data_IF_540293864936
#
_entry.id   IF_540293864936
#
_cell.length_a   1.000
_cell.length_b   1.000
_cell.length_c   1.000
_cell.angle_alpha   90.00
_cell.angle_beta   90.00
_cell.angle_gamma   90.00
#
_symmetry.space_group_name_H-M   'P 1'
#
loop_
_entity.id
_entity.type
_entity.pdbx_description
1 polymer ?
#
# COMPACT_ATOMS: atom_id res chain seq x y z
N UNK A 1 26.31 12.76 81.38
CA UNK A 1 27.65 12.20 82.18
C UNK A 1 27.85 10.87 81.17
N UNK A 2 28.49 10.77 80.29
CA UNK A 2 29.36 10.06 80.05
C UNK A 2 29.75 10.65 78.44
N UNK A 3 31.04 10.46 77.87
CA UNK A 3 31.79 10.16 77.01
C UNK A 3 31.95 9.49 75.96
N UNK A 4 32.21 9.85 74.53
CA UNK A 4 33.34 8.98 72.91
C UNK A 4 34.06 8.14 73.48
N UNK A 5 33.97 7.33 72.99
CA UNK A 5 35.42 6.54 72.70
C UNK A 5 35.06 6.59 70.63
N UNK A 6 36.70 6.81 70.05
CA UNK A 6 37.11 7.09 69.10
C UNK A 6 37.22 6.00 68.09
N UNK A 7 36.54 6.25 67.12
CA UNK A 7 38.17 6.60 65.83
C UNK A 7 38.99 5.17 66.17
N UNK A 8 39.32 4.73 64.53
CA UNK A 8 40.28 3.86 64.24
C UNK A 8 38.89 2.44 63.42
N UNK A 9 38.75 2.42 62.44
CA UNK A 9 39.27 2.29 61.28
C UNK A 9 38.14 2.28 60.63
N UNK A 10 38.74 3.67 59.57
CA UNK A 10 37.91 3.99 58.37
C UNK A 10 39.29 3.27 57.28
N UNK A 11 39.05 2.85 56.21
CA UNK A 11 40.36 2.34 55.29
C UNK A 11 40.91 0.84 55.38
N UNK A 12 39.56 0.60 54.92
CA UNK A 12 39.76 -1.36 54.51
C UNK A 12 38.47 -1.82 53.79
N UNK A 13 37.48 -1.08 53.68
CA UNK A 13 36.29 -1.68 52.74
C UNK A 13 35.79 -1.27 51.29
N UNK A 14 37.33 -0.77 50.27
CA UNK A 14 36.94 -0.03 49.26
C UNK A 14 37.77 -0.89 48.00
N UNK A 15 38.47 -2.14 48.06
CA UNK A 15 39.27 -2.66 46.92
C UNK A 15 38.41 -4.10 46.94
N UNK A 16 37.52 -4.49 46.97
CA UNK A 16 36.69 -5.84 46.72
C UNK A 16 35.83 -6.45 45.74
N UNK A 17 35.33 -5.18 45.19
CA UNK A 17 34.21 -5.60 44.47
C UNK A 17 34.10 -4.89 42.75
N UNK A 18 35.39 -5.42 42.50
CA UNK A 18 36.04 -5.10 40.74
C UNK A 18 36.31 -6.46 40.15
N UNK A 19 36.06 -7.75 40.95
CA UNK A 19 36.42 -8.92 40.27
C UNK A 19 35.32 -9.90 40.29
N UNK A 20 34.14 -9.74 39.79
CA UNK A 20 32.99 -10.50 39.43
C UNK A 20 32.18 -9.99 38.10
N UNK A 21 33.13 -10.04 36.66
CA UNK A 21 32.66 -9.51 35.67
C UNK A 21 33.54 -10.47 34.12
N UNK A 22 33.40 -11.66 34.58
CA UNK A 22 34.11 -12.82 33.77
C UNK A 22 34.15 -13.86 34.13
N UNK A 23 32.56 -15.16 33.91
CA UNK A 23 32.33 -15.35 33.09
C UNK A 23 31.02 -15.92 32.68
N UNK A 24 30.70 -15.65 31.80
CA UNK A 24 29.71 -15.70 30.78
C UNK A 24 30.35 -16.42 29.73
N UNK A 25 29.71 -17.96 29.54
CA UNK A 25 30.29 -18.62 28.34
C UNK A 25 30.05 -17.97 26.81
N UNK A 26 31.29 -17.85 25.85
CA UNK A 26 30.72 -17.05 24.32
C UNK A 26 30.45 -18.44 23.93
N UNK A 27 28.77 -18.23 23.53
CA UNK A 27 28.44 -18.97 22.74
C UNK A 27 29.07 -18.37 21.27
N UNK A 28 29.40 -18.95 20.63
CA UNK A 28 30.12 -18.91 18.92
C UNK A 28 29.78 -19.31 18.13
N UNK A 29 28.99 -18.82 17.73
CA UNK A 29 27.39 -19.51 16.59
C UNK A 29 28.16 -18.77 15.15
N UNK A 30 29.29 -19.49 14.33
CA UNK A 30 29.29 -19.38 12.80
C UNK A 30 27.93 -20.00 11.95
N UNK A 31 27.62 -18.70 11.34
CA UNK A 31 26.47 -19.27 10.52
C UNK A 31 26.24 -18.06 9.37
N UNK A 32 27.16 -18.43 9.04
CA UNK A 32 27.02 -17.33 7.31
C UNK A 32 25.93 -18.01 6.11
N UNK A 33 25.07 -17.50 5.54
CA UNK A 33 24.88 -17.42 4.29
C UNK A 33 23.42 -16.71 3.74
N UNK A 34 24.20 -16.19 2.56
CA UNK A 34 22.97 -14.76 2.30
C UNK A 34 21.71 -14.68 2.01
N UNK A 35 21.11 -14.16 2.12
CA UNK A 35 19.53 -13.45 2.37
C UNK A 35 19.77 -12.36 1.20
N UNK A 36 19.96 -12.11 -0.04
CA UNK A 36 18.73 -11.48 -0.55
C UNK A 36 17.23 -12.03 -1.13
N UNK A 37 16.84 -11.29 -0.63
CA UNK A 37 15.06 -11.24 -0.73
C UNK A 37 14.55 -10.04 -1.01
N UNK A 38 14.60 -9.76 -2.52
CA UNK A 38 13.78 -8.57 -3.15
C UNK A 38 12.63 -9.05 -3.08
N UNK A 39 11.06 -8.52 -2.67
CA UNK A 39 10.43 -8.25 -2.96
C UNK A 39 8.88 -7.76 -1.91
N UNK A 40 8.81 -6.11 -2.08
CA UNK A 40 7.89 -5.63 -1.43
C UNK A 40 7.85 -4.66 -2.07
N UNK A 41 7.88 -4.36 -3.46
CA UNK A 41 7.29 -2.85 -4.50
C UNK A 41 5.93 -3.05 -4.78
N UNK A 42 5.07 -2.72 -4.06
CA UNK A 42 3.82 -2.26 -4.54
C UNK A 42 3.05 -2.20 -3.31
N UNK A 43 2.98 -1.69 -2.47
CA UNK A 43 2.00 -0.87 -1.66
C UNK A 43 2.07 0.36 -1.06
N UNK A 44 2.00 1.48 -2.42
CA UNK A 44 1.58 2.55 -2.49
C UNK A 44 0.67 2.78 -1.74
N UNK A 45 0.61 3.30 -0.79
CA UNK A 45 -0.46 3.99 0.19
C UNK A 45 -1.27 4.52 -0.33
N UNK A 46 -2.54 4.12 -1.06
CA UNK A 46 -3.66 4.82 -1.86
C UNK A 46 -3.73 6.44 -1.44
N UNK A 47 -3.71 6.30 -0.59
CA UNK A 47 -3.79 8.19 0.27
C UNK A 47 -2.60 8.53 -0.69
N UNK A 48 -1.64 8.61 -0.50
CA UNK A 48 -0.58 9.82 -1.61
C UNK A 48 -0.64 9.37 -3.22
N UNK A 49 -1.58 8.40 -3.68
CA UNK A 49 -1.87 8.02 -5.40
C UNK A 49 -2.66 9.19 -5.47
N UNK A 50 -3.56 9.38 -4.94
CA UNK A 50 -5.09 10.06 -5.12
C UNK A 50 -4.34 11.70 -4.83
N UNK A 51 -3.61 11.81 -3.81
CA UNK A 51 -3.20 13.14 -3.40
C UNK A 51 -2.49 13.70 -4.56
N UNK A 52 -1.74 13.18 -4.97
CA UNK A 52 -0.75 13.17 -5.43
C UNK A 52 -1.01 13.27 -7.10
N UNK A 53 -2.11 12.77 -8.05
CA UNK A 53 -2.64 13.30 -8.79
C UNK A 53 -3.16 15.05 -8.83
N UNK A 54 -3.50 15.53 -7.98
CA UNK A 54 -4.26 16.38 -7.82
C UNK A 54 -3.13 17.72 -7.49
N UNK A 55 -1.60 17.36 -7.29
CA UNK A 55 -0.77 18.50 -7.17
C UNK A 55 -0.29 18.49 -8.25
N UNK A 56 0.22 17.02 -9.10
CA UNK A 56 0.95 16.84 -10.17
C UNK A 56 0.17 17.42 -11.97
N UNK A 57 -0.49 18.18 -11.93
CA UNK A 57 -0.73 18.94 -13.04
C UNK A 57 0.14 19.91 -13.89
N UNK A 58 1.01 20.52 -13.18
CA UNK A 58 2.13 21.28 -13.80
C UNK A 58 3.74 20.55 -14.30
N UNK A 59 3.70 19.40 -14.47
CA UNK A 59 4.82 18.36 -15.05
C UNK A 59 3.99 17.31 -15.49
N UNK A 60 3.20 17.01 -16.08
CA UNK A 60 2.78 15.79 -16.95
C UNK A 60 3.36 15.71 -17.60
N UNK A 61 4.64 14.78 -18.09
CA UNK A 61 5.32 14.48 -19.62
C UNK A 61 3.58 14.22 -20.35
N UNK A 62 3.40 15.07 -21.80
CA UNK A 62 2.22 15.14 -22.73
C UNK A 62 1.85 13.32 -22.82
N UNK A 63 3.00 11.88 -22.58
CA UNK A 63 3.06 10.74 -23.19
C UNK A 63 2.89 9.97 -21.39
N UNK A 64 2.34 10.43 -20.15
CA UNK A 64 2.01 10.35 -19.07
C UNK A 64 0.61 9.95 -19.26
N UNK A 65 0.34 8.81 -18.54
CA UNK A 65 -0.80 7.70 -18.45
C UNK A 65 -2.61 9.08 -17.97
N UNK A 66 -3.16 8.95 -18.44
CA UNK A 66 -4.41 10.05 -18.09
C UNK A 66 -5.60 9.47 -18.59
N UNK A 67 -6.46 9.19 -17.97
CA UNK A 67 -7.73 8.91 -17.80
C UNK A 67 -8.66 9.86 -18.64
N UNK A 68 -9.14 9.22 -19.84
CA UNK A 68 -9.86 10.14 -20.84
C UNK A 68 -11.35 9.71 -20.49
N UNK A 69 -11.84 8.35 -20.06
CA UNK A 69 -13.27 7.96 -20.04
C UNK A 69 -13.20 7.38 -18.79
N UNK A 70 -14.35 6.89 -17.83
CA UNK A 70 -14.83 6.41 -16.85
C UNK A 70 -16.21 6.37 -16.26
N UNK A 71 -16.54 5.68 -15.40
CA UNK A 71 -17.90 5.83 -14.84
C UNK A 71 -17.89 6.99 -13.86
N UNK A 72 -19.87 7.22 -14.20
CA UNK A 72 -20.33 8.10 -13.52
C UNK A 72 -19.26 8.11 -11.48
N UNK A 73 -19.23 9.05 -10.77
CA UNK A 73 -18.39 9.13 -9.66
C UNK A 73 -19.34 8.03 -8.72
N UNK A 74 -20.33 8.05 -8.91
CA UNK A 74 -21.61 7.70 -8.01
C UNK A 74 -22.01 6.69 -8.66
N UNK A 75 -22.31 5.45 -8.72
CA UNK A 75 -22.76 4.53 -9.76
C UNK A 75 -23.41 3.69 -8.41
N UNK A 76 -24.82 3.75 -8.45
CA UNK A 76 -25.96 3.15 -8.13
C UNK A 76 -25.70 1.38 -8.63
N UNK A 77 -26.09 0.18 -7.86
CA UNK A 77 -26.34 -0.95 -7.88
C UNK A 77 -27.57 -1.62 -6.90
N UNK A 78 -28.45 -2.93 -7.69
CA UNK A 78 -28.80 -3.52 -6.93
C UNK A 78 -28.74 -4.50 -6.69
N UNK A 79 -28.86 -5.21 -5.39
CA UNK A 79 -28.79 -6.36 -4.82
C UNK A 79 -29.08 -7.26 -5.65
N UNK A 80 -28.06 -8.76 -5.80
CA UNK A 80 -28.09 -9.58 -6.83
C UNK A 80 -28.09 -9.25 -8.14
N UNK A 81 -27.98 -8.36 -8.77
CA UNK A 81 -28.03 -7.87 -10.03
C UNK A 81 -25.92 -7.26 -10.58
N UNK A 82 -25.87 -6.89 -11.02
CA UNK A 82 -24.30 -6.51 -11.68
C UNK A 82 -23.98 -5.19 -11.48
N UNK A 83 -22.97 -5.16 -11.14
CA UNK A 83 -22.41 -4.07 -10.56
C UNK A 83 -21.10 -3.79 -11.67
N UNK A 84 -21.36 -2.30 -12.51
CA UNK A 84 -20.30 -2.31 -13.72
C UNK A 84 -19.88 -1.19 -13.48
N UNK A 85 -18.13 -1.14 -13.62
CA UNK A 85 -17.11 0.27 -13.44
C UNK A 85 -16.34 0.12 -14.80
N UNK A 86 -16.38 1.24 -15.47
CA UNK A 86 -15.72 1.29 -16.94
C UNK A 86 -14.50 2.40 -16.53
N UNK A 87 -13.28 2.18 -17.29
CA UNK A 87 -12.70 3.01 -17.18
C UNK A 87 -11.68 3.53 -18.32
N UNK A 88 -11.16 3.77 -19.15
CA UNK A 88 -10.76 3.88 -20.48
C UNK A 88 -9.29 5.15 -20.02
N UNK A 89 -7.83 4.75 -20.28
CA UNK A 89 -6.94 5.76 -20.45
C UNK A 89 -6.10 5.74 -21.89
N UNK A 90 -5.48 6.81 -21.73
CA UNK A 90 -4.42 6.79 -22.83
C UNK A 90 -2.90 7.75 -21.71
N UNK A 91 -1.94 6.93 -22.94
CA UNK A 91 -0.71 7.21 -22.82
C UNK A 91 -0.11 6.74 -23.90
N UNK A 92 1.27 7.09 -23.66
CA UNK A 92 3.10 7.13 -24.68
C UNK A 92 3.84 6.17 -24.14
N UNK A 93 3.98 4.97 -23.51
CA UNK A 93 3.24 3.64 -24.25
C UNK A 93 1.54 3.87 -23.28
N UNK A 94 1.12 2.57 -24.28
CA UNK A 94 -0.14 2.40 -23.49
C UNK A 94 -0.04 2.14 -21.92
N UNK A 95 -0.99 2.45 -21.33
CA UNK A 95 -1.09 2.43 -19.98
C UNK A 95 -1.92 1.10 -19.51
N UNK A 96 -1.14 0.71 -18.31
CA UNK A 96 -1.91 -0.34 -17.59
C UNK A 96 -3.40 0.18 -16.70
N UNK A 97 -4.62 -0.80 -16.37
CA UNK A 97 -5.29 0.12 -15.73
C UNK A 97 -5.14 -1.39 -14.50
N UNK A 98 -5.88 -0.64 -13.34
CA UNK A 98 -5.84 -1.57 -12.27
C UNK A 98 -6.65 -1.54 -11.65
N UNK A 99 -7.62 -1.83 -10.83
CA UNK A 99 -8.78 -1.75 -10.09
C UNK A 99 -8.47 -1.56 -8.57
N UNK A 100 -8.98 -0.89 -7.64
CA UNK A 100 -8.46 -0.76 -6.48
C UNK A 100 -10.09 -0.78 -5.09
N UNK A 101 -10.63 -0.76 -4.75
CA UNK A 101 -11.60 -0.70 -3.45
C UNK A 101 -10.89 -0.74 -2.32
N UNK A 102 -11.47 0.64 -1.82
CA UNK A 102 -11.08 1.59 -0.59
C UNK A 102 -9.40 1.30 -0.01
N UNK A 103 -8.90 1.97 -1.20
CA UNK A 103 -7.20 1.95 -1.28
C UNK A 103 -6.98 0.32 -1.69
N UNK A 104 -7.07 -0.70 -1.37
CA UNK A 104 -6.69 -2.03 -1.92
C UNK A 104 -6.49 -2.42 -3.26
N UNK A 105 -5.49 -3.10 -3.43
CA UNK A 105 -5.26 -3.74 -4.72
C UNK A 105 -7.05 -4.87 -5.14
N UNK A 106 -7.68 -4.79 -5.38
CA UNK A 106 -8.42 -5.82 -5.87
C UNK A 106 -8.46 -7.15 -6.03
N UNK A 107 -8.40 -8.25 -5.12
CA UNK A 107 -8.04 -9.49 -5.29
C UNK A 107 -9.00 -9.87 -6.48
N UNK A 108 -8.40 -11.10 -7.65
CA UNK A 108 -9.60 -11.91 -8.01
C UNK A 108 -10.48 -12.70 -7.13
N UNK A 109 -12.08 -12.56 -7.38
CA UNK A 109 -13.11 -13.13 -6.47
C UNK A 109 -13.78 -14.05 -7.26
N UNK A 110 -14.48 -15.00 -6.96
CA UNK A 110 -15.91 -16.12 -8.17
C UNK A 110 -16.95 -15.19 -8.70
N UNK A 111 -16.92 -14.01 -7.89
CA UNK A 111 -18.11 -13.27 -8.63
C UNK A 111 -17.36 -11.91 -8.91
N UNK A 112 -16.15 -11.36 -9.44
CA UNK A 112 -15.32 -10.71 -10.10
C UNK A 112 -15.23 -10.81 -11.38
N UNK A 113 -15.12 -10.29 -11.97
CA UNK A 113 -14.30 -10.15 -13.28
C UNK A 113 -13.95 -8.83 -14.19
N UNK A 114 -12.80 -9.49 -14.70
CA UNK A 114 -11.82 -8.10 -15.05
C UNK A 114 -12.00 -8.40 -16.83
N UNK A 115 -12.31 -7.53 -17.62
CA UNK A 115 -12.12 -7.33 -19.16
C UNK A 115 -11.43 -5.66 -19.66
N UNK A 116 -10.29 -6.34 -20.39
CA UNK A 116 -9.39 -5.58 -20.77
C UNK A 116 -9.47 -5.45 -22.28
N UNK A 117 -9.21 -4.36 -22.96
CA UNK A 117 -9.49 -4.14 -24.28
C UNK A 117 -8.76 -2.96 -24.69
N UNK A 118 -7.20 -3.08 -25.49
CA UNK A 118 -6.19 -2.31 -25.89
C UNK A 118 -7.24 -1.54 -27.33
N UNK A 119 -6.79 -0.02 -27.19
CA UNK A 119 -7.78 0.30 -28.11
C UNK A 119 -6.57 1.08 -28.81
N UNK A 120 -6.33 0.89 -30.43
CA UNK A 120 -4.76 1.29 -31.02
C UNK A 120 -4.03 0.82 -30.25
N UNK A 121 -2.96 1.68 -30.17
CA UNK A 121 -1.38 1.90 -29.85
C UNK A 121 -1.43 2.28 -28.19
N UNK A 122 -1.94 3.66 -27.88
CA UNK A 122 -1.66 4.23 -26.80
C UNK A 122 -2.74 4.05 -25.99
N UNK A 123 -3.85 3.47 -26.13
CA UNK A 123 -4.97 3.54 -25.12
C UNK A 123 -5.63 2.31 -24.67
N UNK A 124 -5.74 2.06 -23.18
CA UNK A 124 -6.60 0.85 -22.67
C UNK A 124 -7.73 0.93 -22.16
N UNK A 125 -9.15 -0.03 -22.37
CA UNK A 125 -10.18 0.26 -22.06
C UNK A 125 -10.22 -0.74 -21.16
N UNK A 126 -11.17 -0.87 -19.74
CA UNK A 126 -10.76 -1.65 -18.57
C UNK A 126 -12.74 -1.56 -17.98
N UNK A 127 -13.00 -2.89 -17.82
CA UNK A 127 -14.25 -2.86 -17.21
C UNK A 127 -14.10 -4.03 -15.85
N UNK A 128 -14.49 -3.18 -14.89
CA UNK A 128 -14.78 -4.48 -13.47
C UNK A 128 -16.39 -4.94 -13.44
N UNK A 129 -16.37 -5.86 -13.31
CA UNK A 129 -17.82 -6.36 -13.13
C UNK A 129 -18.02 -7.55 -12.28
N UNK A 130 -18.81 -7.35 -11.24
CA UNK A 130 -19.08 -7.86 -10.04
C UNK A 130 -20.91 -8.32 -10.36
N UNK A 131 -20.62 -9.75 -10.44
CA UNK A 131 -21.55 -10.15 -10.70
C UNK A 131 -22.04 -11.93 -9.88
N UNK A 132 -22.72 -12.37 -8.96
CA UNK A 132 -23.80 -10.67 -8.42
C UNK A 132 -23.25 -10.01 -7.54
N UNK A 133 -23.68 -9.06 -7.71
CA UNK A 133 -23.50 -7.56 -6.55
C UNK A 133 -24.20 -8.02 -5.04
N UNK A 134 -23.18 -7.52 -4.14
CA UNK A 134 -23.70 -8.35 -2.81
C UNK A 134 -23.72 -7.11 -2.02
N UNK A 135 -24.22 -6.87 -0.77
CA UNK A 135 -23.78 -5.82 0.39
C UNK A 135 -22.61 -5.20 0.49
N UNK A 136 -21.44 -6.47 0.59
CA UNK A 136 -20.17 -5.73 0.87
C UNK A 136 -19.35 -5.36 -0.72
N UNK A 137 -20.04 -5.07 -2.05
CA UNK A 137 -19.39 -4.45 -2.65
C UNK A 137 -19.99 -2.88 -2.77
N UNK A 138 -20.71 -2.24 -1.48
CA UNK A 138 -20.68 -1.12 -1.70
C UNK A 138 -19.13 -0.53 -1.51
N UNK A 139 -18.88 0.60 -1.64
CA UNK A 139 -17.62 1.48 -1.17
C UNK A 139 -16.83 2.55 -2.00
N UNK A 140 -15.68 2.54 -1.97
CA UNK A 140 -15.01 3.56 -3.14
C UNK A 140 -14.35 2.42 -3.79
N UNK A 141 -14.20 2.98 -5.18
CA UNK A 141 -13.30 2.40 -6.09
C UNK A 141 -12.88 2.61 -6.68
N UNK A 142 -11.96 2.85 -7.38
CA UNK A 142 -10.81 3.49 -8.18
C UNK A 142 -10.38 2.58 -9.30
N UNK A 143 -9.99 3.67 -10.76
CA UNK A 143 -8.99 3.28 -11.67
C UNK A 143 -7.67 3.64 -11.28
N UNK A 144 -6.71 2.91 -11.81
CA UNK A 144 -5.52 3.59 -11.25
C UNK A 144 -4.72 3.36 -13.09
N UNK A 145 -4.28 4.30 -13.70
CA UNK A 145 -4.09 4.20 -14.69
C UNK A 145 -2.25 4.51 -14.77
N UNK A 146 -1.51 3.48 -15.22
CA UNK A 146 0.33 3.41 -14.83
C UNK A 146 0.38 3.72 -16.38
N UNK A 147 1.31 4.42 -16.58
CA UNK A 147 2.56 4.49 -17.38
C UNK A 147 4.31 4.71 -17.11
N UNK A 148 5.02 4.60 -17.44
CA UNK A 148 6.49 4.71 -17.23
C UNK A 148 6.64 6.27 -16.96
N UNK A 149 5.76 7.32 -17.57
CA UNK A 149 5.92 8.96 -17.40
C UNK A 149 4.74 8.87 -16.70
N UNK A 150 4.53 8.79 -15.95
CA UNK A 150 3.23 9.05 -14.65
C UNK A 150 1.79 7.84 -14.81
N UNK A 151 1.63 8.38 -13.73
CA UNK A 151 0.37 7.25 -12.65
C UNK A 151 -1.04 8.44 -12.72
N UNK A 152 -1.88 8.11 -12.76
CA UNK A 152 -3.60 8.69 -12.65
C UNK A 152 -4.15 8.12 -12.07
N UNK A 153 -5.48 8.23 -11.03
CA UNK A 153 -6.34 7.38 -10.30
C UNK A 153 -7.43 8.33 -11.17
N UNK A 154 -8.46 7.61 -10.54
CA UNK A 154 -9.87 7.96 -10.88
C UNK A 154 -10.99 7.09 -9.92
N UNK A 155 -11.09 8.49 -9.11
CA UNK A 155 -12.72 7.58 -7.84
C UNK A 155 -13.44 7.59 -8.24
N UNK A 156 -14.73 6.38 -7.89
CA UNK A 156 -15.95 6.19 -8.03
C UNK A 156 -16.69 5.17 -6.86
N UNK A 157 -18.01 5.58 -6.16
CA UNK A 157 -18.53 5.29 -5.27
C UNK A 157 -19.19 4.45 -6.18
N UNK A 158 -19.40 3.36 -5.17
CA UNK A 158 -20.42 2.38 -5.54
C UNK A 158 -21.32 2.12 -4.33
N UNK A 159 -22.74 2.50 -4.20
CA UNK A 159 -23.90 2.23 -3.02
C UNK A 159 -24.79 1.55 -4.16
N UNK A 160 -26.06 0.66 -3.16
CA UNK A 160 -26.60 -0.28 -3.52
C UNK A 160 -28.12 0.44 -3.03
N UNK A 161 -29.03 -0.23 -4.00
CA UNK A 161 -30.19 0.13 -3.27
C UNK A 161 -31.31 -0.96 -3.28
N UNK A 162 -32.05 -0.79 -2.44
CA UNK A 162 -33.09 -2.24 -2.23
C UNK A 162 -33.74 -2.35 -3.70
#
# INVERSE_FOLDING_TARGET
MSFSTRHIVRWGFLVTIAAILLLTPVCDGRGGRRGGKGKGKSNLQFAQVAEFSLIQTQLADNRSAHIITGSHFSQMFRLGYKLVLICRAKGDPRPMIKWFKEGAEMQPKMNTHYYEKPIGTNEMWSKLEIDPALMGDQGIYACVANNQYGVMAKNFKAEFTY
#
